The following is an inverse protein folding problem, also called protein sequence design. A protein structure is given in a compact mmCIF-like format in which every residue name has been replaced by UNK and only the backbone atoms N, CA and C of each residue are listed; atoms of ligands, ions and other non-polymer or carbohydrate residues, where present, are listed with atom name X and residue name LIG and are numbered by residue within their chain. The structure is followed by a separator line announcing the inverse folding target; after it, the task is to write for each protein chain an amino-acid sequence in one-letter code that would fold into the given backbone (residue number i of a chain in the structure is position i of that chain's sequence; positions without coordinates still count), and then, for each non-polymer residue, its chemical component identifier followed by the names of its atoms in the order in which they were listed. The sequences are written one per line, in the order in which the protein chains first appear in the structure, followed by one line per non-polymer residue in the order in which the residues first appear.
data_IF_701002147449
#
_entry.id   IF_701002147449
#
_cell.length_a   1.000
_cell.length_b   1.000
_cell.length_c   1.000
_cell.angle_alpha   90.00
_cell.angle_beta   90.00
_cell.angle_gamma   90.00
#
_symmetry.space_group_name_H-M   'P 1'
#
loop_
_entity.id
_entity.type
_entity.pdbx_description
1 polymer ?
#
# COMPACT_ATOMS: atom_id res chain seq x y z
N UNK A 1 -24.36 -11.28 -22.93
CA UNK A 1 -23.48 -10.32 -23.28
C UNK A 1 -23.37 -8.69 -22.64
N UNK A 2 -22.06 -8.75 -21.81
CA UNK A 2 -22.50 -7.26 -21.14
C UNK A 2 -22.40 -5.91 -22.64
N UNK A 3 -23.58 -5.50 -22.86
CA UNK A 3 -24.05 -4.34 -23.78
C UNK A 3 -22.54 -3.35 -24.30
N UNK A 4 -22.28 -3.64 -25.18
CA UNK A 4 -21.30 -2.70 -25.77
C UNK A 4 -21.47 -1.33 -24.86
N UNK A 5 -20.53 -0.60 -24.68
CA UNK A 5 -21.15 0.74 -24.52
C UNK A 5 -21.65 1.56 -25.61
N UNK A 6 -22.61 2.22 -25.68
CA UNK A 6 -22.60 2.74 -26.70
C UNK A 6 -21.69 3.87 -27.64
N UNK A 7 -20.37 4.01 -26.49
CA UNK A 7 -19.58 5.05 -27.05
C UNK A 7 -18.36 4.19 -27.65
N UNK A 8 -18.58 2.88 -28.16
CA UNK A 8 -17.68 2.55 -28.66
C UNK A 8 -17.50 1.78 -30.04
N UNK A 9 -18.75 1.94 -30.61
CA UNK A 9 -19.43 1.52 -31.81
C UNK A 9 -18.42 2.48 -32.71
N UNK A 10 -18.24 3.49 -32.49
CA UNK A 10 -17.22 4.72 -33.38
C UNK A 10 -15.69 4.86 -33.36
N UNK A 11 -15.42 4.08 -31.99
CA UNK A 11 -13.92 4.46 -31.38
C UNK A 11 -13.30 3.53 -32.04
N UNK A 12 -12.23 3.94 -33.32
CA UNK A 12 -10.98 3.63 -34.00
C UNK A 12 -9.62 3.06 -32.80
N UNK A 13 -9.75 3.55 -32.00
CA UNK A 13 -8.39 3.71 -31.47
C UNK A 13 -6.92 4.43 -31.85
N UNK A 14 -7.27 5.04 -32.67
CA UNK A 14 -6.77 6.16 -33.49
C UNK A 14 -5.79 6.78 -32.72
N UNK A 15 -5.46 7.07 -31.08
CA UNK A 15 -5.13 8.13 -29.78
C UNK A 15 -3.69 6.64 -29.87
N UNK A 16 -3.66 5.59 -30.03
CA UNK A 16 -3.13 4.92 -29.21
C UNK A 16 -1.33 4.62 -29.84
N UNK A 17 -1.35 5.28 -31.52
CA UNK A 17 -0.21 5.17 -31.90
C UNK A 17 0.78 7.03 -31.27
N UNK A 18 -0.33 7.64 -31.14
CA UNK A 18 0.17 9.16 -30.80
C UNK A 18 0.65 9.04 -29.22
N UNK A 19 0.34 8.37 -28.68
CA UNK A 19 0.46 7.83 -27.05
C UNK A 19 1.81 7.01 -26.71
N UNK A 20 1.78 5.67 -27.78
CA UNK A 20 3.10 5.51 -28.00
C UNK A 20 4.05 6.33 -28.13
N UNK A 21 4.07 7.34 -28.87
CA UNK A 21 4.87 8.11 -29.55
C UNK A 21 5.20 8.86 -28.76
N UNK A 22 4.76 9.40 -27.40
CA UNK A 22 4.79 10.38 -26.57
C UNK A 22 5.55 9.75 -25.53
N UNK A 23 5.01 8.71 -25.06
CA UNK A 23 5.84 7.49 -24.11
C UNK A 23 7.35 7.67 -24.59
N UNK A 24 7.46 7.03 -25.96
CA UNK A 24 9.00 6.85 -25.98
C UNK A 24 9.89 7.78 -25.96
N UNK A 25 9.60 9.24 -25.73
CA UNK A 25 10.13 10.47 -25.60
C UNK A 25 9.89 10.93 -24.09
N UNK A 26 9.01 10.31 -23.12
CA UNK A 26 8.88 10.85 -22.28
C UNK A 26 8.88 10.35 -20.97
N UNK A 27 8.63 8.76 -21.69
CA UNK A 27 8.82 7.80 -20.42
C UNK A 27 10.02 7.79 -19.13
N UNK A 28 9.27 8.18 -18.00
CA UNK A 28 10.34 8.27 -16.76
C UNK A 28 11.56 7.10 -16.04
N UNK A 29 12.63 8.14 -16.57
CA UNK A 29 13.74 7.01 -16.06
C UNK A 29 13.53 6.68 -14.55
N UNK A 30 13.31 5.29 -14.53
CA UNK A 30 12.84 4.76 -13.36
C UNK A 30 13.69 3.21 -12.77
N UNK A 31 14.58 2.96 -12.23
CA UNK A 31 15.28 1.88 -11.80
C UNK A 31 14.03 0.54 -12.38
N UNK A 32 12.47 0.17 -12.47
CA UNK A 32 12.29 -1.24 -12.55
C UNK A 32 11.75 -0.67 -14.14
N UNK A 33 12.32 0.29 -14.93
CA UNK A 33 11.96 0.10 -16.39
C UNK A 33 13.14 -0.10 -16.63
N UNK A 34 14.56 0.08 -16.16
CA UNK A 34 15.52 -0.31 -16.78
C UNK A 34 15.90 -1.98 -16.51
N UNK A 35 15.17 -2.73 -16.91
CA UNK A 35 14.96 -3.95 -16.11
C UNK A 35 13.87 -4.85 -17.14
N UNK A 36 14.01 -5.79 -17.72
CA UNK A 36 13.13 -6.65 -17.62
C UNK A 36 12.75 -8.08 -17.02
N UNK A 37 13.39 -8.04 -15.57
CA UNK A 37 13.71 -9.44 -15.02
C UNK A 37 12.19 -9.24 -14.18
N UNK A 38 11.15 -10.66 -14.34
CA UNK A 38 9.91 -10.19 -13.65
C UNK A 38 9.65 -9.87 -11.76
N UNK A 39 10.92 -10.28 -11.57
CA UNK A 39 10.99 -10.01 -9.79
C UNK A 39 10.61 -8.17 -9.77
N UNK A 40 11.63 -8.30 -10.24
CA UNK A 40 12.14 -6.55 -10.28
C UNK A 40 10.69 -6.28 -10.42
N UNK A 41 10.42 -6.11 -11.80
CA UNK A 41 8.87 -5.21 -11.93
C UNK A 41 7.33 -5.64 -10.97
N UNK A 42 7.63 -7.31 -10.93
CA UNK A 42 6.66 -7.15 -9.60
C UNK A 42 6.40 -6.73 -8.30
N UNK A 43 8.10 -6.87 -7.54
CA UNK A 43 7.90 -5.62 -6.91
C UNK A 43 7.82 -4.14 -6.64
N UNK A 44 8.38 -4.07 -8.03
CA UNK A 44 7.95 -2.17 -8.07
C UNK A 44 6.77 -2.14 -8.54
N UNK A 45 5.54 -2.95 -8.66
CA UNK A 45 3.77 -3.04 -8.89
C UNK A 45 3.34 -3.04 -7.72
N UNK A 46 3.85 -3.97 -6.73
CA UNK A 46 3.06 -3.74 -5.29
C UNK A 46 3.84 -2.72 -4.57
N UNK A 47 5.19 -2.31 -4.53
CA UNK A 47 5.54 -1.51 -4.08
C UNK A 47 4.46 0.25 -4.28
N UNK A 48 4.12 0.01 -5.94
CA UNK A 48 3.35 1.52 -6.04
C UNK A 48 2.33 1.47 -5.82
N UNK A 49 1.12 0.70 -5.37
CA UNK A 49 0.13 0.16 -4.76
C UNK A 49 -0.11 1.48 -3.77
N UNK A 50 -0.88 2.50 -4.04
CA UNK A 50 -1.21 3.60 -2.91
C UNK A 50 0.21 4.56 -2.18
N UNK A 51 0.99 4.35 -3.03
CA UNK A 51 2.45 5.18 -2.77
C UNK A 51 3.25 5.76 -4.48
N UNK A 52 3.71 6.57 -3.58
CA UNK A 52 4.03 7.97 -4.80
C UNK A 52 5.86 7.01 -4.98
N UNK A 53 5.99 7.13 -6.53
CA UNK A 53 6.52 6.84 -7.43
C UNK A 53 8.66 7.42 -6.17
N UNK A 54 8.31 8.46 -5.97
CA UNK A 54 9.74 8.94 -5.31
C UNK A 54 9.89 8.37 -3.90
N UNK A 55 8.92 8.10 -3.08
CA UNK A 55 9.20 7.25 -1.56
C UNK A 55 8.82 5.80 -2.06
N UNK A 56 8.80 5.29 -3.63
CA UNK A 56 9.48 4.20 -3.46
C UNK A 56 10.97 3.55 -3.70
N UNK A 57 11.41 4.53 -4.50
CA UNK A 57 13.01 4.57 -5.31
C UNK A 57 13.89 3.51 -4.17
N UNK A 58 14.09 4.34 -3.20
CA UNK A 58 14.84 3.87 -2.20
C UNK A 58 14.41 2.87 -1.36
N UNK A 59 13.18 2.53 -1.23
CA UNK A 59 13.05 1.18 -1.01
C UNK A 59 12.82 0.03 -1.61
N UNK A 60 12.39 0.03 -2.68
CA UNK A 60 12.92 -0.50 -3.97
C UNK A 60 14.21 -1.31 -4.25
N UNK A 61 15.23 -0.36 -4.13
CA UNK A 61 16.76 -0.15 -3.85
C UNK A 61 17.21 -1.13 -3.08
N UNK A 62 17.12 -0.76 -1.54
CA UNK A 62 17.41 -1.79 -0.48
C UNK A 62 16.63 -3.16 -0.25
N UNK A 63 15.81 -3.10 -1.01
CA UNK A 63 14.69 -4.17 -0.53
C UNK A 63 15.45 -5.44 -1.44
N UNK A 64 15.95 -4.90 -3.02
CA UNK A 64 16.74 -5.84 -4.03
C UNK A 64 17.96 -6.36 -3.40
N UNK A 65 18.33 -5.14 -2.66
CA UNK A 65 19.92 -5.52 -1.78
C UNK A 65 19.78 -6.50 -1.11
N UNK A 66 19.01 -6.96 -0.18
CA UNK A 66 18.45 -7.61 0.78
C UNK A 66 17.79 -8.45 0.75
N UNK A 67 16.85 -8.75 -0.18
CA UNK A 67 16.08 -9.86 -1.33
C UNK A 67 16.17 -9.85 -2.84
N UNK A 68 17.52 -10.27 -3.13
CA UNK A 68 17.90 -10.54 -4.46
C UNK A 68 16.80 -11.47 -5.63
N UNK A 69 16.50 -12.19 -4.88
CA UNK A 69 15.68 -13.53 -5.60
C UNK A 69 14.29 -13.39 -4.85
N UNK A 70 13.12 -13.99 -6.01
CA UNK A 70 12.21 -14.90 -5.66
C UNK A 70 12.75 -15.82 -4.24
N UNK A 71 13.55 -16.91 -4.27
CA UNK A 71 13.48 -17.60 -3.30
C UNK A 71 14.21 -17.09 -2.41
N UNK A 72 15.09 -15.44 -2.24
CA UNK A 72 15.83 -15.17 -0.84
C UNK A 72 14.24 -14.40 -0.35
N UNK A 73 13.74 -13.97 -0.91
CA UNK A 73 12.10 -13.49 -0.44
C UNK A 73 11.39 -14.52 0.25
N UNK A 74 11.48 -15.60 -0.14
CA UNK A 74 10.32 -16.66 0.23
C UNK A 74 10.63 -17.18 1.57
N UNK A 75 12.35 -17.29 1.85
CA UNK A 75 12.58 -18.20 2.77
C UNK A 75 13.18 -16.95 3.93
N UNK A 76 12.63 -15.59 3.56
CA UNK A 76 13.39 -14.46 4.43
C UNK A 76 12.21 -14.35 5.72
N UNK A 77 13.26 -14.72 7.17
CA UNK A 77 12.19 -14.26 8.14
C UNK A 77 11.09 -12.98 7.78
N UNK A 78 9.87 -13.30 8.78
CA UNK A 78 8.70 -12.09 8.28
C UNK A 78 9.38 -10.74 8.97
N UNK A 79 10.02 -10.81 10.23
CA UNK A 79 10.55 -9.73 10.90
C UNK A 79 11.43 -8.92 10.10
N UNK A 80 12.45 -9.72 9.23
CA UNK A 80 13.13 -8.59 8.30
C UNK A 80 12.47 -7.65 6.97
N UNK A 81 11.11 -9.11 6.51
CA UNK A 81 10.79 -8.76 5.16
C UNK A 81 9.99 -7.21 6.11
N UNK A 82 9.63 -7.37 6.91
CA UNK A 82 8.82 -6.28 7.64
C UNK A 82 9.48 -4.96 8.03
N UNK A 83 11.10 -5.30 8.70
CA UNK A 83 11.84 -4.36 8.38
C UNK A 83 11.80 -3.07 6.86
N UNK A 84 12.43 -4.70 6.17
CA UNK A 84 12.79 -3.92 4.66
C UNK A 84 11.74 -2.64 4.25
N UNK A 85 10.43 -3.27 4.17
CA UNK A 85 8.92 -2.32 4.52
C UNK A 85 8.53 -1.39 5.10
N UNK A 86 9.40 -1.04 6.11
CA UNK A 86 8.75 -0.24 7.58
C UNK A 86 8.77 0.72 6.87
N UNK A 87 7.66 1.61 6.86
CA UNK A 87 7.59 3.44 6.49
C UNK A 87 6.73 3.63 5.07
N UNK A 88 6.36 2.15 4.46
CA UNK A 88 5.56 2.37 3.29
C UNK A 88 4.47 2.39 3.45
N UNK A 89 3.84 1.73 4.48
CA UNK A 89 2.18 1.27 4.76
C UNK A 89 1.58 0.26 4.11
N UNK A 90 0.27 -0.07 4.54
CA UNK A 90 -0.64 -1.23 3.69
C UNK A 90 0.56 -2.79 3.76
N UNK A 91 0.98 -3.40 5.20
CA UNK A 91 2.07 -3.96 5.33
C UNK A 91 1.49 -5.54 5.10
N UNK A 92 0.00 -5.67 4.84
CA UNK A 92 -0.46 -6.81 3.82
C UNK A 92 -0.09 -7.01 2.43
N UNK A 93 0.81 -5.94 2.41
CA UNK A 93 1.31 -6.00 0.53
C UNK A 93 2.45 -7.18 0.72
N UNK A 94 3.40 -6.33 1.60
CA UNK A 94 4.32 -7.66 1.94
C UNK A 94 4.51 -8.63 2.56
N UNK A 95 2.95 -9.07 3.14
CA UNK A 95 3.02 -10.50 3.72
C UNK A 95 2.40 -11.42 2.30
N UNK A 96 1.89 -10.39 2.27
CA UNK A 96 1.11 -11.19 0.89
C UNK A 96 2.25 -11.86 -0.74
N UNK A 97 3.18 -10.39 -0.96
CA UNK A 97 4.27 -10.95 -1.56
C UNK A 97 5.47 -11.70 -1.10
N UNK A 98 5.40 -12.04 0.09
CA UNK A 98 5.83 -12.90 0.64
C UNK A 98 5.46 -14.49 0.40
N UNK A 99 4.19 -14.46 0.52
CA UNK A 99 3.46 -15.89 0.70
C UNK A 99 3.21 -16.15 -1.08
N UNK A 100 2.99 -14.91 -2.24
CA UNK A 100 3.15 -15.73 -2.90
C UNK A 100 4.96 -15.67 -3.95
N UNK A 101 5.67 -15.36 -3.08
CA UNK A 101 7.18 -15.67 -3.36
C UNK A 101 7.08 -17.06 -3.39
N UNK A 102 6.80 -17.97 -1.91
CA UNK A 102 6.57 -18.78 -1.34
C UNK A 102 5.56 -19.83 -2.75
N UNK A 103 4.51 -19.38 -3.01
CA UNK A 103 3.59 -20.11 -3.93
C UNK A 103 4.71 -20.16 -5.11
N UNK A 104 5.30 -19.15 -5.78
CA UNK A 104 6.32 -19.59 -6.79
C UNK A 104 7.49 -20.45 -6.56
N UNK A 105 7.82 -20.65 -5.64
CA UNK A 105 9.21 -21.49 -5.30
C UNK A 105 8.60 -23.02 -5.20
N UNK A 106 7.60 -23.28 -4.56
CA UNK A 106 6.69 -24.32 -4.45
C UNK A 106 6.04 -25.05 -5.84
N UNK A 107 5.10 -23.73 -6.54
CA UNK A 107 4.65 -24.58 -7.60
C UNK A 107 5.70 -23.96 -9.23
N UNK A 108 6.19 -23.37 -9.18
CA UNK A 108 6.89 -23.07 -10.38
C UNK A 108 8.58 -22.74 -10.12
N UNK A 109 9.21 -23.49 -9.59
CA UNK A 109 10.53 -23.39 -9.44
C UNK A 109 11.39 -21.99 -9.09
N UNK A 110 10.55 -21.08 -8.65
CA UNK A 110 11.21 -19.77 -8.26
C UNK A 110 11.33 -19.01 -9.53
N UNK A 111 10.62 -19.27 -10.23
CA UNK A 111 10.24 -18.52 -11.64
C UNK A 111 8.74 -17.89 -12.09
N UNK A 112 8.95 -16.63 -12.09
CA UNK A 112 7.20 -16.10 -12.10
C UNK A 112 6.43 -16.74 -13.41
N UNK A 113 5.58 -17.13 -13.05
CA UNK A 113 4.20 -17.67 -14.26
C UNK A 113 4.48 -16.48 -15.41
N UNK A 114 4.12 -16.45 -16.56
CA UNK A 114 3.99 -15.68 -17.52
C UNK A 114 2.62 -15.12 -17.93
N UNK A 115 1.79 -16.22 -17.88
CA UNK A 115 0.59 -15.37 -18.11
C UNK A 115 -0.73 -14.95 -17.03
N UNK A 116 -0.82 -13.78 -17.54
CA UNK A 116 -1.80 -13.28 -16.05
C UNK A 116 -2.86 -13.81 -15.45
N UNK A 117 -3.46 -14.77 -16.04
CA UNK A 117 -4.23 -15.95 -15.59
C UNK A 117 -3.71 -16.52 -14.29
N UNK A 118 -1.97 -17.10 -14.66
CA UNK A 118 -1.19 -17.61 -13.66
C UNK A 118 -0.94 -16.76 -12.55
N UNK A 119 -0.45 -15.57 -12.66
CA UNK A 119 0.07 -14.51 -11.90
C UNK A 119 -1.37 -14.12 -11.14
N UNK A 120 -2.49 -13.79 -11.47
CA UNK A 120 -3.74 -13.94 -10.54
C UNK A 120 -3.93 -14.89 -9.69
N UNK A 121 -3.53 -15.94 -10.07
CA UNK A 121 -3.69 -16.72 -8.66
C UNK A 121 -3.00 -16.91 -7.34
N UNK A 122 -1.88 -16.21 -8.06
CA UNK A 122 -0.97 -15.68 -6.45
C UNK A 122 -1.25 -15.42 -5.64
N UNK A 123 -1.26 -14.86 -4.33
CA UNK A 123 -1.68 -14.36 -2.91
C UNK A 123 -1.71 -12.92 -3.69
N UNK A 124 -2.65 -12.43 -3.44
CA UNK A 124 -2.27 -10.17 -3.52
C UNK A 124 -1.60 -10.29 -4.49
N UNK A 125 -1.72 -11.02 -5.83
CA UNK A 125 -1.91 -10.32 -7.15
C UNK A 125 -3.51 -10.16 -7.73
N UNK A 126 -3.94 -8.92 -7.81
CA UNK A 126 -5.13 -8.89 -8.39
C UNK A 126 -4.92 -8.46 -9.72
N UNK A 127 -6.12 -8.83 -10.77
CA UNK A 127 -6.53 -8.58 -12.18
C UNK A 127 -5.32 -7.60 -13.16
N UNK A 128 -5.60 -6.32 -12.46
CA UNK A 128 -4.33 -5.11 -12.53
C UNK A 128 -2.87 -5.10 -12.36
N UNK A 129 -2.27 -6.07 -11.10
CA UNK A 129 -0.98 -6.16 -10.81
C UNK A 129 -0.90 -7.62 -11.71
N UNK A 130 -1.47 -8.01 -12.06
CA UNK A 130 -1.56 -9.73 -13.24
C UNK A 130 -1.51 -8.80 -14.20
N UNK A 131 -2.15 -8.23 -14.94
CA UNK A 131 -1.72 -8.10 -16.55
C UNK A 131 -0.74 -6.52 -16.95
N UNK A 132 -0.35 -6.04 -15.58
CA UNK A 132 0.92 -5.42 -15.37
C UNK A 132 2.04 -6.42 -15.70
N UNK A 133 2.08 -6.97 -14.84
CA UNK A 133 3.61 -8.05 -15.10
C UNK A 133 3.65 -8.62 -16.64
N UNK A 134 2.48 -9.04 -16.86
CA UNK A 134 2.33 -10.17 -18.18
C UNK A 134 2.82 -9.14 -19.44
N UNK A 135 2.30 -8.20 -19.33
CA UNK A 135 2.16 -7.61 -20.51
C UNK A 135 3.65 -6.28 -20.36
N UNK A 136 4.27 -6.10 -19.70
CA UNK A 136 5.71 -5.76 -19.14
C UNK A 136 7.13 -6.69 -19.39
N UNK A 137 6.41 -7.40 -18.23
CA UNK A 137 7.69 -8.65 -18.31
C UNK A 137 7.79 -9.77 -19.77
N UNK A 138 6.48 -10.56 -19.32
CA UNK A 138 6.25 -11.49 -20.99
C UNK A 138 5.59 -10.71 -22.18
N UNK A 139 5.68 -9.21 -22.52
CA UNK A 139 5.06 -9.17 -23.48
C UNK A 139 3.50 -9.84 -23.96
N UNK A 140 2.66 -10.09 -22.54
CA UNK A 140 1.49 -10.89 -22.84
C UNK A 140 0.26 -9.75 -23.49
N UNK A 141 -0.46 -9.86 -24.27
CA UNK A 141 -1.41 -9.16 -24.85
C UNK A 141 -2.82 -8.47 -23.97
N UNK A 142 -2.38 -8.13 -22.49
CA UNK A 142 -3.57 -7.95 -22.24
C UNK A 142 -3.56 -6.20 -21.25
N UNK A 143 -4.51 -5.97 -20.99
CA UNK A 143 -4.91 -4.81 -20.52
C UNK A 143 -4.44 -4.46 -19.29
N UNK A 144 -4.11 -3.08 -18.80
CA UNK A 144 -4.29 -3.06 -17.29
C UNK A 144 -5.30 -1.62 -17.32
N UNK A 145 -5.83 -1.71 -15.64
CA UNK A 145 -6.92 -1.19 -15.75
C UNK A 145 -6.60 -0.67 -14.06
N UNK A 146 -6.09 0.80 -14.00
CA UNK A 146 -5.65 1.59 -12.18
C UNK A 146 -6.92 2.53 -12.55
N UNK A 147 -6.57 3.31 -11.34
CA UNK A 147 -7.25 4.45 -11.24
C UNK A 147 -6.55 5.69 -11.39
N UNK A 148 -4.99 5.60 -12.68
CA UNK A 148 -4.73 6.51 -13.61
C UNK A 148 -5.60 6.21 -15.21
N UNK A 149 -5.24 5.21 -15.40
CA UNK A 149 -6.19 4.60 -16.47
C UNK A 149 -7.42 4.50 -16.42
N UNK A 150 -8.59 4.82 -15.37
CA UNK A 150 -9.98 4.66 -15.89
C UNK A 150 -10.47 6.04 -15.79
N UNK A 151 -9.34 7.12 -15.10
CA UNK A 151 -9.54 8.64 -15.48
C UNK A 151 -9.32 8.81 -17.10
N UNK A 152 -8.31 8.38 -17.41
CA UNK A 152 -8.03 8.58 -18.80
C UNK A 152 -9.04 8.71 -19.92
N UNK A 153 -9.58 6.92 -19.29
CA UNK A 153 -10.59 6.48 -20.23
C UNK A 153 -12.41 7.00 -19.92
N UNK A 154 -12.35 7.71 -18.24
CA UNK A 154 -13.55 8.34 -18.23
C UNK A 154 -13.77 9.71 -19.07
N UNK A 155 -12.88 10.21 -19.11
CA UNK A 155 -12.34 11.47 -19.64
C UNK A 155 -12.33 11.50 -21.10
N UNK A 156 -11.22 10.37 -22.01
CA UNK A 156 -11.26 9.91 -22.99
C UNK A 156 -12.67 9.91 -23.58
N UNK A 157 -13.49 9.08 -23.17
CA UNK A 157 -15.16 8.70 -23.38
C UNK A 157 -15.94 9.56 -23.02
N UNK A 158 -15.39 10.69 -21.85
CA UNK A 158 -16.44 12.37 -21.37
C UNK A 158 -17.73 10.99 -20.55
N UNK A 159 -17.62 10.06 -19.83
CA UNK A 159 -18.27 8.99 -19.10
C UNK A 159 -18.59 9.47 -17.65
N UNK A 160 -19.69 9.90 -17.92
CA UNK A 160 -20.48 10.26 -16.28
C UNK A 160 -20.85 9.10 -15.39
N UNK A 161 -20.74 7.72 -15.39
CA UNK A 161 -21.22 7.03 -14.68
C UNK A 161 -20.48 6.93 -13.46
N UNK A 162 -20.67 6.38 -12.31
CA UNK A 162 -19.70 6.36 -10.96
C UNK A 162 -18.83 5.39 -10.90
N UNK A 163 -17.45 6.22 -10.48
CA UNK A 163 -16.73 4.81 -11.48
C UNK A 163 -15.89 4.19 -9.98
N UNK A 164 -16.89 4.41 -8.86
CA UNK A 164 -17.02 2.91 -7.64
C UNK A 164 -18.26 2.24 -7.68
N UNK A 165 -18.95 2.20 -8.59
CA UNK A 165 -19.63 1.04 -8.96
C UNK A 165 -18.86 -0.04 -9.81
N UNK A 166 -19.31 -1.58 -9.19
CA UNK A 166 -18.89 -2.53 -9.70
C UNK A 166 -18.97 -2.76 -11.21
N UNK A 167 -20.16 -2.33 -11.68
CA UNK A 167 -20.70 -2.02 -13.27
C UNK A 167 -20.33 -1.66 -13.79
N UNK A 168 -19.61 -0.57 -13.01
CA UNK A 168 -18.73 0.91 -14.11
C UNK A 168 -17.53 0.05 -14.78
N UNK A 169 -16.83 -0.22 -13.53
CA UNK A 169 -15.59 -0.87 -13.48
C UNK A 169 -15.39 -1.86 -14.40
N UNK A 170 -16.27 -2.97 -14.49
CA UNK A 170 -16.53 -4.31 -15.58
C UNK A 170 -16.61 -3.56 -17.08
N UNK A 171 -17.56 -2.21 -17.07
CA UNK A 171 -17.42 -1.89 -18.24
C UNK A 171 -16.04 -0.91 -18.93
N UNK A 172 -15.33 -0.70 -17.52
CA UNK A 172 -14.04 -0.44 -18.47
C UNK A 172 -13.29 -1.04 -18.57
N UNK A 173 -12.95 -2.18 -18.12
CA UNK A 173 -12.39 -3.74 -17.85
C UNK A 173 -12.80 -4.04 -19.78
N UNK A 174 -14.02 -4.37 -20.08
CA UNK A 174 -14.08 -4.52 -21.15
C UNK A 174 -13.63 -3.36 -22.30
N UNK A 175 -13.93 -2.07 -21.93
CA UNK A 175 -13.21 -1.05 -23.15
C UNK A 175 -11.74 -1.21 -23.20
N UNK A 176 -11.17 -2.05 -22.09
CA UNK A 176 -9.57 -1.90 -21.75
C UNK A 176 -8.82 -2.87 -22.96
N UNK A 177 -9.99 -4.30 -22.91
CA UNK A 177 -9.84 -5.57 -23.63
C UNK A 177 -10.11 -5.37 -24.84
N UNK A 178 -11.08 -4.64 -25.40
CA UNK A 178 -11.64 -4.11 -27.07
C UNK A 178 -10.19 -3.15 -27.33
N UNK A 179 -9.69 -2.45 -26.44
CA UNK A 179 -8.42 -1.38 -27.49
C UNK A 179 -7.56 -2.35 -27.18
N UNK A 180 -7.64 -2.99 -26.69
CA UNK A 180 -6.32 -3.68 -27.14
C UNK A 180 -6.11 -4.65 -29.05
N UNK A 181 -7.05 -4.36 -29.47
CA UNK A 181 -7.11 -4.94 -30.78
C UNK A 181 -6.35 -3.57 -31.43
N UNK A 182 -6.30 -2.45 -30.94
CA UNK A 182 -5.52 -1.16 -31.97
C UNK A 182 -4.08 -1.32 -31.33
N UNK A 183 -3.62 -1.74 -30.02
CA UNK A 183 -2.33 -2.10 -29.49
C UNK A 183 -1.35 -2.93 -30.81
N UNK A 184 -0.11 -2.32 -31.09
CA UNK A 184 0.71 -3.04 -32.02
C UNK A 184 1.30 -4.64 -31.50
N UNK A 185 1.66 -5.70 -32.28
CA UNK A 185 2.50 -7.21 -31.63
C UNK A 185 3.31 -6.05 -30.39
N UNK A 186 3.80 -7.08 -29.09
CA UNK A 186 5.10 -6.98 -28.82
C UNK A 186 4.86 -5.23 -27.68
N UNK A 187 3.80 -4.45 -28.13
CA UNK A 187 3.58 -3.31 -27.19
C UNK A 187 3.07 -3.15 -26.41
N UNK A 188 2.37 -4.12 -25.49
CA UNK A 188 0.57 -3.79 -24.97
C UNK A 188 1.84 -3.43 -23.60
N UNK A 189 2.75 -4.09 -23.39
CA UNK A 189 3.56 -3.31 -21.79
C UNK A 189 3.66 -1.79 -22.01
N UNK A 190 4.41 -1.43 -23.35
CA UNK A 190 4.44 0.13 -23.52
C UNK A 190 3.23 1.28 -23.39
N UNK A 191 2.09 0.26 -24.07
CA UNK A 191 0.63 0.85 -24.18
C UNK A 191 0.18 1.12 -22.98
N UNK A 192 0.35 0.29 -21.95
CA UNK A 192 -0.24 -0.26 -20.94
C UNK A 192 0.24 0.86 -19.27
N UNK A 193 2.01 0.94 -19.71
CA UNK A 193 2.71 2.43 -19.05
C UNK A 193 3.03 3.44 -19.62
N UNK A 194 2.40 3.67 -21.06
CA UNK A 194 2.13 5.14 -21.47
C UNK A 194 0.83 5.73 -21.05
N UNK A 195 -0.39 4.72 -20.50
CA UNK A 195 -1.82 5.25 -20.17
C UNK A 195 -1.53 5.44 -18.57
N UNK A 196 -0.57 4.64 -17.59
CA UNK A 196 -0.13 5.12 -16.53
C UNK A 196 0.50 6.23 -16.09
N UNK A 197 1.48 6.54 -17.26
CA UNK A 197 2.36 7.68 -17.21
C UNK A 197 1.25 8.92 -17.52
N UNK A 198 0.85 8.55 -18.86
CA UNK A 198 -0.29 10.06 -19.09
C UNK A 198 -1.26 10.10 -18.01
N UNK A 199 -1.81 9.40 -17.20
CA UNK A 199 -3.03 9.58 -16.43
C UNK A 199 -1.91 10.57 -15.14
N UNK A 200 -0.55 10.26 -14.70
CA UNK A 200 0.11 10.55 -13.71
C UNK A 200 0.86 11.97 -13.85
N UNK A 201 1.74 12.35 -15.20
CA UNK A 201 2.36 13.43 -15.38
C UNK A 201 1.11 14.40 -15.88
N UNK A 202 -0.08 14.08 -16.99
CA UNK A 202 -0.41 15.04 -17.94
C UNK A 202 -2.04 14.74 -17.57
N UNK A 203 -2.96 13.76 -17.67
CA UNK A 203 -3.89 13.90 -16.93
C UNK A 203 -4.47 13.70 -15.90
N UNK A 204 -4.01 14.56 -14.68
CA UNK A 204 -4.12 14.95 -13.40
C UNK A 204 -4.89 14.65 -13.05
N UNK A 205 -5.79 14.52 -11.33
CA UNK A 205 -6.74 14.24 -10.91
C UNK A 205 -7.40 15.63 -10.98
N UNK A 206 -7.02 17.07 -10.64
CA UNK A 206 -6.78 18.59 -10.81
C UNK A 206 -6.33 18.90 -11.89
N UNK A 207 -6.81 20.13 -12.50
CA UNK A 207 -6.37 20.71 -13.33
C UNK A 207 -5.43 19.81 -14.17
N UNK A 208 -5.51 19.01 -15.45
CA UNK A 208 -4.81 17.95 -16.61
C UNK A 208 -4.46 18.67 -17.36
N UNK A 209 -2.96 19.19 -17.68
CA UNK A 209 -2.58 19.36 -18.70
C UNK A 209 -2.94 19.62 -20.25
N UNK A 210 -4.23 19.49 -20.56
CA UNK A 210 -4.57 19.39 -21.88
C UNK A 210 -4.13 20.04 -23.36
N UNK A 211 -2.83 21.16 -22.97
CA UNK A 211 -2.38 21.59 -23.85
C UNK A 211 -1.26 20.77 -24.53
N UNK A 212 -0.37 20.35 -23.26
CA UNK A 212 0.63 19.47 -23.82
C UNK A 212 0.02 17.92 -23.89
N UNK A 213 -1.21 17.63 -23.53
CA UNK A 213 -1.51 15.82 -23.90
C UNK A 213 -1.39 14.95 -24.99
N UNK A 214 -0.96 14.58 -25.74
CA UNK A 214 -0.49 13.92 -26.81
C UNK A 214 -1.90 13.38 -28.01
N UNK A 215 -2.72 12.80 -26.76
CA UNK A 215 -4.42 12.59 -27.09
C UNK A 215 -5.52 13.40 -26.87
N UNK A 216 -4.73 15.01 -27.00
CA UNK A 216 -5.86 15.85 -26.37
C UNK A 216 -6.88 15.92 -27.65
N UNK A 217 -6.81 15.61 -28.90
CA UNK A 217 -7.53 15.90 -30.31
C UNK A 217 -8.79 14.73 -30.19
N UNK A 218 -8.49 13.78 -29.23
CA UNK A 218 -9.68 12.27 -28.94
C UNK A 218 -10.69 12.48 -27.87
N UNK A 219 -9.98 13.57 -26.96
CA UNK A 219 -10.62 13.62 -25.60
C UNK A 219 -11.74 14.19 -25.80
N UNK A 220 -12.96 13.47 -25.69
CA UNK A 220 -14.23 13.99 -25.47
C UNK A 220 -14.37 14.91 -24.41
N UNK A 221 -14.20 14.35 -23.07
CA UNK A 221 -14.42 15.60 -21.77
C UNK A 221 -13.64 16.79 -22.16
N UNK A 222 -12.41 16.81 -23.50
CA UNK A 222 -12.06 18.28 -23.47
C UNK A 222 -12.97 18.88 -24.22
N UNK A 223 -13.26 18.01 -25.73
CA UNK A 223 -14.19 18.89 -26.56
C UNK A 223 -15.43 19.70 -25.82
N UNK A 224 -16.13 18.89 -24.71
CA UNK A 224 -17.10 19.09 -23.74
C UNK A 224 -16.81 20.43 -22.71
N UNK A 225 -15.53 20.57 -21.68
CA UNK A 225 -15.19 21.25 -20.81
C UNK A 225 -15.07 20.49 -19.43
N UNK A 226 -15.58 19.02 -19.72
CA UNK A 226 -15.59 18.39 -18.57
C UNK A 226 -15.12 17.42 -17.58
N UNK A 227 -13.61 17.91 -18.34
CA UNK A 227 -12.20 16.95 -17.19
C UNK A 227 -12.31 16.94 -16.16
N UNK A 228 -12.81 17.93 -15.42
CA UNK A 228 -12.60 18.57 -14.12
C UNK A 228 -13.48 17.48 -13.01
N UNK A 229 -14.65 17.51 -13.95
CA UNK A 229 -15.63 16.58 -13.67
C UNK A 229 -15.63 14.77 -13.68
N UNK A 230 -14.39 14.59 -14.51
CA UNK A 230 -14.42 13.07 -14.59
C UNK A 230 -12.93 12.73 -14.29
N UNK A 231 -13.01 11.43 -13.40
CA UNK A 231 -14.63 10.85 -13.02
C UNK A 231 -14.84 11.35 -11.90
N UNK A 232 -16.50 10.74 -12.52
CA UNK A 232 -17.66 11.16 -11.15
C UNK A 232 -17.40 9.46 -10.23
N UNK A 233 -17.20 10.34 -9.33
CA UNK A 233 -17.30 9.30 -8.09
C UNK A 233 -17.84 9.62 -6.46
N UNK A 234 -18.59 8.94 -5.84
CA UNK A 234 -19.18 8.98 -4.68
C UNK A 234 -18.63 9.48 -3.79
N UNK A 235 -19.68 10.58 -3.01
CA UNK A 235 -19.07 11.01 -2.14
C UNK A 235 -18.46 10.49 -0.66
N UNK A 236 -17.68 10.33 -0.49
CA UNK A 236 -17.28 10.08 0.78
C UNK A 236 -17.45 9.88 1.70
N UNK A 237 -17.91 8.64 2.85
CA UNK A 237 -18.28 9.14 4.23
C UNK A 237 -17.31 9.94 4.89
N UNK A 238 -17.75 10.41 6.11
CA UNK A 238 -17.46 10.73 7.11
C UNK A 238 -15.69 9.71 7.75
N UNK A 239 -14.40 10.52 7.70
CA UNK A 239 -13.59 9.20 8.11
C UNK A 239 -13.98 9.15 9.73
N UNK A 240 -14.14 8.42 10.33
CA UNK A 240 -14.28 8.21 11.68
C UNK A 240 -12.93 8.16 12.37
N UNK A 241 -12.86 8.96 13.52
CA UNK A 241 -11.63 9.22 14.12
C UNK A 241 -12.21 8.24 16.04
N UNK A 242 -10.57 7.45 16.07
CA UNK A 242 -10.33 6.98 17.45
C UNK A 242 -9.44 7.26 18.46
N UNK A 243 -9.74 7.55 19.86
CA UNK A 243 -8.94 7.40 20.91
C UNK A 243 -8.15 6.41 21.44
N UNK A 244 -6.79 6.35 21.41
CA UNK A 244 -5.81 4.89 21.40
C UNK A 244 -4.99 5.19 22.40
N UNK A 245 -4.77 4.76 23.63
CA UNK A 245 -3.85 4.74 24.55
C UNK A 245 -2.92 3.86 24.48
N UNK A 246 -1.58 3.89 24.99
CA UNK A 246 -0.47 2.83 25.00
C UNK A 246 0.60 3.09 26.33
N UNK A 247 1.29 2.40 26.74
CA UNK A 247 1.67 2.03 28.11
C UNK A 247 3.23 2.28 27.33
N UNK A 248 3.99 2.92 28.42
CA UNK A 248 5.63 2.72 28.10
C UNK A 248 5.90 2.01 29.78
N UNK A 249 6.31 0.82 29.28
CA UNK A 249 6.33 -0.07 30.60
C UNK A 249 7.84 -0.43 30.74
N UNK A 250 8.59 -0.48 32.00
CA UNK A 250 9.89 -0.69 31.85
C UNK A 250 10.53 -2.03 32.90
N UNK A 251 10.80 -2.35 32.57
CA UNK A 251 11.66 -3.55 33.79
C UNK A 251 12.47 -2.75 34.42
N UNK A 252 12.99 -3.45 35.46
CA UNK A 252 13.99 -3.76 36.85
C UNK A 252 15.64 -3.12 35.40
N UNK A 253 15.55 -3.71 34.21
CA UNK A 253 16.79 -3.24 33.68
C UNK A 253 16.62 -2.33 32.78
N UNK A 254 15.23 -1.43 32.61
CA UNK A 254 15.18 -0.34 31.84
C UNK A 254 14.60 -0.49 30.45
N UNK A 255 14.52 -1.95 30.25
CA UNK A 255 13.93 -2.26 28.69
C UNK A 255 12.22 -1.71 28.89
N UNK A 256 12.08 -1.69 27.95
CA UNK A 256 10.62 -1.15 27.60
C UNK A 256 9.90 -2.78 26.57
N UNK A 257 8.52 -2.65 27.43
CA UNK A 257 8.45 -3.87 26.77
C UNK A 257 7.28 -3.35 25.26
N UNK A 258 7.44 -4.15 24.89
CA UNK A 258 7.05 -4.47 23.15
C UNK A 258 5.68 -5.43 23.11
N UNK A 259 4.92 -5.30 22.34
CA UNK A 259 4.18 -6.47 21.70
C UNK A 259 3.99 -6.16 20.46
N UNK A 260 3.63 -7.84 19.83
CA UNK A 260 3.73 -8.03 18.39
C UNK A 260 2.46 -8.42 18.10
N UNK A 261 2.01 -6.98 16.73
CA UNK A 261 0.22 -7.83 16.65
C UNK A 261 0.31 -9.39 15.72
N UNK A 262 -0.98 -9.29 16.13
CA UNK A 262 -1.27 -10.77 15.35
C UNK A 262 -0.98 -10.89 13.62
N UNK A 263 -1.14 -11.62 13.04
CA UNK A 263 -1.23 -11.73 11.57
C UNK A 263 -2.39 -11.21 11.13
N UNK A 264 -3.74 -11.37 11.81
CA UNK A 264 -5.00 -11.09 11.17
C UNK A 264 -5.51 -10.37 11.37
N UNK A 265 -4.72 -9.05 12.62
CA UNK A 265 -4.92 -7.66 12.75
C UNK A 265 -4.55 -6.91 12.20
N UNK A 266 -5.42 -5.49 12.61
CA UNK A 266 -4.58 -4.58 11.34
C UNK A 266 -3.34 -3.77 12.08
N UNK A 267 -2.15 -3.92 10.42
CA UNK A 267 -1.41 -3.79 11.04
C UNK A 267 -0.10 -5.22 11.42
N UNK A 268 -0.87 -5.95 11.05
CA UNK A 268 -0.16 -7.50 11.70
C UNK A 268 1.10 -7.75 11.81
N UNK A 269 1.75 -8.22 12.30
CA UNK A 269 3.42 -8.59 12.28
C UNK A 269 4.09 -7.61 12.70
N UNK A 270 3.81 -6.08 12.94
CA UNK A 270 4.22 -5.04 12.97
C UNK A 270 4.53 -4.99 14.57
N UNK A 271 5.38 -4.61 15.40
CA UNK A 271 5.97 -4.02 16.32
C UNK A 271 5.14 -3.39 16.97
N UNK A 272 4.74 -2.84 18.62
CA UNK A 272 3.96 -1.53 18.83
C UNK A 272 4.25 -1.47 20.93
N UNK A 273 4.01 -0.50 21.03
CA UNK A 273 3.67 -0.59 22.75
C UNK A 273 2.22 -0.70 23.34
N UNK A 274 2.30 -1.52 24.01
CA UNK A 274 0.82 -2.13 24.41
C UNK A 274 -0.45 -1.41 24.84
N UNK A 275 -1.53 -1.24 24.64
CA UNK A 275 -3.04 -0.62 24.79
C UNK A 275 -3.38 -1.35 23.47
N UNK A 276 -4.55 -0.13 23.55
CA UNK A 276 -5.89 -0.30 22.77
C UNK A 276 -6.83 0.88 22.78
N UNK A 277 -7.83 0.59 22.08
CA UNK A 277 -9.11 1.54 21.44
C UNK A 277 -9.79 1.94 22.88
N UNK A 278 -9.90 3.30 23.14
CA UNK A 278 -11.00 3.84 24.42
C UNK A 278 -12.58 3.87 23.47
N UNK A 279 -13.06 2.56 24.65
CA UNK A 279 -14.83 2.58 24.71
C UNK A 279 -15.38 3.44 25.09
N UNK A 280 -16.43 3.58 24.90
CA UNK A 280 -17.66 5.29 24.82
C UNK A 280 -17.93 5.08 26.33
N UNK A 281 -17.15 6.47 27.09
CA UNK A 281 -17.28 6.64 28.48
C UNK A 281 -16.20 6.10 29.92
N UNK A 282 -14.86 6.02 28.76
CA UNK A 282 -14.39 5.07 29.51
C UNK A 282 -13.08 6.34 29.38
N UNK A 283 -12.42 6.61 30.53
CA UNK A 283 -11.04 7.58 30.31
C UNK A 283 -10.18 6.77 30.03
N UNK A 284 -9.09 7.64 29.74
CA UNK A 284 -7.86 6.74 28.83
C UNK A 284 -7.08 6.18 29.80
N UNK A 285 -6.70 6.27 31.41
CA UNK A 285 -5.72 5.86 32.55
C UNK A 285 -6.94 4.54 31.92
N UNK A 286 -8.18 4.31 32.48
CA UNK A 286 -9.15 3.04 32.74
C UNK A 286 -8.56 2.19 31.16
N UNK A 287 -9.07 2.99 30.00
CA UNK A 287 -8.70 2.33 28.65
C UNK A 287 -7.27 1.24 28.91
N UNK A 288 -6.53 2.24 29.11
CA UNK A 288 -4.77 1.72 28.93
C UNK A 288 -4.36 0.57 30.29
N UNK A 289 -5.08 0.35 31.34
CA UNK A 289 -5.19 -0.67 32.37
C UNK A 289 -5.85 -1.79 31.98
N UNK A 290 -7.36 -1.32 31.08
CA UNK A 290 -7.80 -2.53 30.33
C UNK A 290 -7.01 -4.01 29.72
N UNK A 291 -6.55 -2.63 28.79
CA UNK A 291 -6.61 -3.35 27.13
C UNK A 291 -4.69 -4.03 27.88
N UNK A 292 -4.11 -3.35 28.36
CA UNK A 292 -2.62 -4.00 29.14
C UNK A 292 -2.91 -5.21 29.85
N UNK A 293 -4.30 -5.33 30.27
CA UNK A 293 -4.77 -6.31 30.98
C UNK A 293 -5.28 -7.94 29.91
N UNK A 294 -5.94 -6.99 29.14
CA UNK A 294 -6.74 -7.85 28.31
C UNK A 294 -5.54 -8.80 27.30
N UNK A 295 -4.84 -7.83 27.06
CA UNK A 295 -3.44 -7.75 25.70
C UNK A 295 -2.40 -9.14 26.62
N UNK A 296 -2.05 -8.93 28.09
CA UNK A 296 -1.11 -9.20 28.59
C UNK A 296 -0.98 -9.79 29.74
N UNK A 297 -2.06 -9.82 30.18
CA UNK A 297 -2.75 -10.14 31.89
C UNK A 297 -1.79 -9.70 32.60
N UNK A 298 -1.00 -8.37 32.72
CA UNK A 298 -0.76 -7.41 33.60
C UNK A 298 -1.54 -6.58 34.22
N UNK A 299 -1.21 -6.14 34.98
CA UNK A 299 -1.86 -4.86 35.94
C UNK A 299 -0.79 -3.93 36.35
N UNK A 300 -0.87 -2.58 35.83
CA UNK A 300 -0.05 -1.22 35.86
C UNK A 300 -0.49 -0.54 36.66
N UNK A 301 0.08 0.57 37.31
CA UNK A 301 -0.20 1.93 37.90
C UNK A 301 0.07 2.47 36.64
N UNK A 302 -1.31 3.01 36.15
CA UNK A 302 -1.23 4.31 34.94
C UNK A 302 -0.53 5.92 35.19
N UNK A 303 0.63 6.03 34.85
CA UNK A 303 1.59 6.65 35.79
C UNK A 303 1.48 8.58 34.66
N UNK A 304 2.48 8.99 34.35
CA UNK A 304 2.54 10.82 34.00
C UNK A 304 2.07 10.18 32.31
N UNK A 305 1.74 11.17 31.67
CA UNK A 305 1.18 11.56 30.38
C UNK A 305 2.50 11.49 30.01
N UNK A 306 2.86 11.00 29.20
CA UNK A 306 4.24 11.22 28.21
C UNK A 306 3.98 11.65 26.55
N UNK A 307 2.84 11.32 25.76
CA UNK A 307 3.23 12.13 24.49
C UNK A 307 1.47 11.26 23.70
N UNK A 308 1.45 12.46 23.02
CA UNK A 308 0.19 12.42 21.86
C UNK A 308 0.56 12.54 20.77
N UNK A 309 -0.02 11.50 20.13
CA UNK A 309 0.01 11.50 18.29
C UNK A 309 -0.78 11.52 17.63
N UNK A 310 -1.12 12.13 16.61
CA UNK A 310 -1.90 12.31 15.39
C UNK A 310 -1.68 11.53 14.31
N UNK A 311 -2.13 10.41 14.25
CA UNK A 311 -2.05 9.88 12.73
C UNK A 311 -3.41 9.73 11.73
N UNK A 312 -3.02 9.41 10.33
CA UNK A 312 -4.21 9.45 9.09
C UNK A 312 -3.79 8.09 9.13
N UNK A 313 -4.62 6.96 8.86
CA UNK A 313 -4.94 6.09 7.90
C UNK A 313 -6.03 6.19 6.89
N UNK A 314 -6.01 5.77 5.71
CA UNK A 314 -6.82 5.72 4.58
C UNK A 314 -8.48 5.86 4.99
N UNK A 315 -8.58 4.76 5.92
CA UNK A 315 -10.44 4.88 6.79
C UNK A 315 -10.31 4.64 7.82
N UNK A 316 -9.68 5.52 8.46
CA UNK A 316 -9.82 6.64 9.69
C UNK A 316 -8.82 6.99 10.46
N UNK A 317 -8.88 7.91 11.54
CA UNK A 317 -7.94 8.80 12.11
C UNK A 317 -7.53 7.94 13.59
N UNK A 318 -6.52 8.52 13.90
CA UNK A 318 -6.30 7.97 15.51
C UNK A 318 -5.69 9.04 16.36
N UNK A 319 -5.69 9.30 17.23
CA UNK A 319 -5.23 9.96 18.29
C UNK A 319 -4.02 9.18 19.40
N UNK A 320 -3.46 8.73 19.50
CA UNK A 320 -2.55 7.74 20.35
C UNK A 320 -2.03 8.54 21.29
N UNK A 321 -2.33 8.65 22.43
CA UNK A 321 -1.92 8.61 24.16
C UNK A 321 -0.93 7.73 24.69
N UNK A 322 0.31 7.71 24.70
CA UNK A 322 1.28 7.56 25.18
C UNK A 322 1.02 7.48 27.16
N UNK A 323 1.36 6.68 27.59
CA UNK A 323 1.51 6.93 28.98
C UNK A 323 2.38 6.17 29.76
N UNK A 324 3.75 6.89 30.90
CA UNK A 324 4.74 6.14 31.25
C UNK A 324 4.00 5.00 32.54
N UNK A 325 3.86 4.06 32.34
CA UNK A 325 3.28 2.48 33.15
C UNK A 325 4.69 1.82 33.82
N UNK A 326 3.94 1.78 35.51
CA UNK A 326 4.79 0.71 36.34
C UNK A 326 4.11 -0.27 36.48
N UNK A 327 4.68 -1.47 36.56
CA UNK A 327 3.49 -2.70 36.78
C UNK A 327 3.67 -2.94 38.29
N UNK A 328 2.36 -3.26 38.61
CA UNK A 328 1.58 -3.26 40.31
C UNK A 328 2.71 -4.47 40.61
N UNK A 329 3.07 -4.23 42.04
CA UNK A 329 3.62 -5.43 42.89
C UNK A 329 2.77 -6.91 42.49
N UNK A 330 1.45 -6.56 42.49
CA UNK A 330 0.82 -7.68 42.68
C UNK A 330 0.59 -8.64 41.07
N UNK A 331 1.14 -7.46 40.01
CA UNK A 331 1.16 -7.94 38.45
C UNK A 331 1.78 -9.54 38.56
N UNK A 332 1.09 -10.44 37.58
CA UNK A 332 1.52 -11.11 36.88
C UNK A 332 2.73 -10.69 36.14
N UNK A 333 3.77 -12.08 35.89
CA UNK A 333 4.29 -12.17 34.38
C UNK A 333 3.74 -11.82 33.11
N UNK A 334 3.81 -10.80 31.93
CA UNK A 334 3.08 -10.65 30.95
C UNK A 334 3.01 -12.30 30.02
N UNK A 335 1.71 -12.54 29.20
CA UNK A 335 1.97 -13.37 28.52
C UNK A 335 0.81 -13.05 27.40
N UNK A 336 1.40 -13.66 26.34
CA UNK A 336 0.30 -13.21 24.57
C UNK A 336 -1.07 -13.73 24.66
N UNK A 337 -1.93 -13.19 25.35
CA UNK A 337 -3.18 -13.12 25.31
C UNK A 337 -3.83 -12.89 23.81
N UNK A 338 -3.78 -11.52 23.56
CA UNK A 338 -4.17 -11.12 22.64
C UNK A 338 -3.34 -10.34 21.27
N UNK A 339 -1.71 -10.34 21.65
CA UNK A 339 -0.26 -10.36 20.96
C UNK A 339 -0.42 -11.72 20.25
N UNK A 340 1.04 -11.48 19.41
CA UNK A 340 1.18 -12.92 18.54
C UNK A 340 2.92 -13.31 19.67
N UNK A 341 3.43 -11.89 20.06
CA UNK A 341 4.94 -11.81 21.07
C UNK A 341 4.72 -10.84 21.82
N UNK A 342 5.67 -10.67 22.83
CA UNK A 342 6.31 -10.16 23.47
C UNK A 342 7.91 -9.86 23.62
N UNK A 343 8.41 -8.53 24.14
CA UNK A 343 9.47 -8.48 24.19
C UNK A 343 10.11 -7.35 25.03
N UNK A 344 11.12 -7.68 26.06
CA UNK A 344 11.75 -6.18 26.85
C UNK A 344 12.49 -6.12 25.87
N UNK A 345 13.15 -4.76 25.19
CA UNK A 345 14.17 -4.27 24.71
C UNK A 345 14.54 -2.75 25.25
N UNK A 346 15.77 -2.29 25.25
CA UNK A 346 16.29 -1.71 25.06
C UNK A 346 16.18 -0.51 24.20
N UNK A 347 15.54 1.43 24.77
CA UNK A 347 15.83 1.73 23.76
C UNK A 347 16.43 2.26 22.97
N UNK A 348 17.50 1.72 22.44
CA UNK A 348 18.07 1.78 21.78
C UNK A 348 18.40 0.66 20.67
N UNK A 349 17.70 -0.64 20.64
CA UNK A 349 17.20 -1.65 20.21
C UNK A 349 15.70 -1.64 19.40
N UNK A 350 15.14 -0.37 19.50
CA UNK A 350 13.44 -0.13 19.34
C UNK A 350 13.86 -0.48 17.70
N UNK A 351 14.86 0.68 17.25
CA UNK A 351 15.37 0.81 15.99
C UNK A 351 15.40 -0.54 15.33
N UNK A 352 15.76 -1.58 15.78
CA UNK A 352 16.26 -3.23 15.27
C UNK A 352 14.89 -3.46 14.48
N UNK A 353 12.80 -3.25 15.35
CA UNK A 353 12.16 -3.87 15.47
C UNK A 353 11.28 -2.79 14.07
N UNK A 354 10.10 -3.82 13.88
CA UNK A 354 9.49 -2.90 12.67
C UNK A 354 8.16 -2.48 13.14
N UNK A 355 8.30 -1.16 13.48
CA UNK A 355 6.87 -0.23 14.15
C UNK A 355 5.88 0.08 12.99
N UNK A 356 4.71 0.25 13.66
CA UNK A 356 4.04 1.84 12.79
C UNK A 356 4.32 3.00 12.54
N UNK A 357 3.89 4.06 11.69
CA UNK A 357 4.41 5.25 11.69
C UNK A 357 3.93 5.91 13.09
N UNK A 358 2.73 5.58 13.76
CA UNK A 358 2.56 5.84 15.18
C UNK A 358 3.39 6.12 16.39
N UNK A 359 3.56 4.52 16.42
CA UNK A 359 4.61 4.44 17.16
C UNK A 359 5.74 4.51 16.87
N UNK A 360 6.02 4.68 16.07
CA UNK A 360 7.81 5.45 15.45
C UNK A 360 7.89 7.09 16.03
N UNK A 361 7.00 7.45 15.83
CA UNK A 361 6.39 9.22 16.74
C UNK A 361 6.94 9.14 18.15
N UNK A 362 6.32 7.82 18.74
CA UNK A 362 7.36 7.64 20.27
C UNK A 362 8.44 7.38 20.53
N UNK A 363 8.81 6.88 19.51
CA UNK A 363 10.06 6.57 19.56
C UNK A 363 11.02 7.74 19.17
N UNK A 364 10.94 8.61 18.45
CA UNK A 364 11.32 9.78 17.84
C UNK A 364 11.49 10.54 19.07
N UNK A 365 9.93 10.71 20.18
CA UNK A 365 10.05 11.28 20.99
C UNK A 365 11.08 10.97 22.31
N UNK A 366 11.04 9.36 22.43
CA UNK A 366 11.78 8.81 23.59
C UNK A 366 13.07 9.63 23.38
N UNK A 367 13.88 9.12 22.13
CA UNK A 367 15.45 9.10 21.89
C UNK A 367 15.80 11.02 22.00
N UNK A 368 14.85 11.74 22.00
CA UNK A 368 14.72 13.51 22.26
C UNK A 368 14.61 13.76 23.42
N UNK A 369 14.24 13.15 24.29
CA UNK A 369 14.40 13.53 26.28
C UNK A 369 15.61 13.12 26.37
N UNK A 370 16.41 14.35 27.24
CA UNK A 370 17.76 14.00 28.16
C UNK A 370 17.06 12.98 28.61
N UNK A 371 18.20 12.19 28.33
CA UNK A 371 18.95 11.05 29.73
C UNK A 371 18.72 11.60 30.86
N UNK A 372 17.93 11.78 31.85
CA UNK A 372 17.45 11.74 33.24
C UNK A 372 18.25 11.50 33.52
N UNK A 373 19.26 11.21 33.89
CA UNK A 373 21.02 10.37 34.49
C UNK A 373 20.08 10.37 36.31
N UNK A 374 18.97 9.86 36.35
CA UNK A 374 18.99 9.43 37.87
C UNK A 374 20.27 8.28 38.93
#
# INVERSE_FOLDING_TARGET
MPSSLPILENYSGDFILPLLTWYKQHAADLPWRQTRNPYHIWLSEIMLQQTQVATVIPYYERFLAKFPTIAALAHAPQDDLLKQWEGLGYYSRARNLQAAAQQIVRNFGGELPQTATQLQALKGIGRYTAGAIASIAFDEHVPVLDGNVIRVFSRLFDNAEDVTRPTTIAKYWALAEQLMAGVPTGQAGNYNQALMELGRTICKPRNPDCAHCPIAQYCLARANGTQNERPVKAAKAKTPHYDVTCGLIRNENRELLITKRRDKDLLGGLWEFPGGKVENGETLEACLARELHEELGITVEVGEFFVKVQHAYTHFKITLFAFECVLAPTSAVPTCHECADFRWVSEERLSEFAFSKADRKIIEELNERPRRLL
#
